data_IF_302401421902
#
_entry.id   IF_302401421902
#
_cell.length_a   1.000
_cell.length_b   1.000
_cell.length_c   1.000
_cell.angle_alpha   90.00
_cell.angle_beta   90.00
_cell.angle_gamma   90.00
#
_symmetry.space_group_name_H-M   'P 1'
#
loop_
_entity.id
_entity.type
_entity.pdbx_description
1 polymer ?
#
# COMPACT_ATOMS: atom_id res chain seq x y z
N UNK A 1 11.24 12.77 -4.32
CA UNK A 1 10.32 12.04 -4.17
C UNK A 1 9.15 12.16 -4.89
N UNK A 2 8.69 11.64 -5.59
CA UNK A 2 7.68 11.68 -6.69
C UNK A 2 6.60 10.79 -7.17
N UNK A 3 5.31 10.98 -7.98
CA UNK A 3 4.49 9.69 -7.99
C UNK A 3 5.08 8.70 -8.73
N UNK A 4 5.82 8.75 -9.41
CA UNK A 4 6.53 7.12 -10.00
C UNK A 4 7.25 6.61 -9.07
N UNK A 5 7.48 7.54 -7.85
CA UNK A 5 8.14 6.27 -6.90
C UNK A 5 6.83 5.69 -5.97
N UNK A 6 5.91 6.63 -5.55
CA UNK A 6 4.42 6.02 -4.71
C UNK A 6 3.85 4.89 -5.89
N UNK A 7 3.68 5.15 -7.44
CA UNK A 7 3.21 3.96 -8.18
C UNK A 7 4.02 2.43 -8.00
N UNK A 8 5.15 2.67 -8.23
CA UNK A 8 6.27 1.73 -7.76
C UNK A 8 5.82 1.14 -6.50
N UNK A 9 5.85 1.74 -5.68
CA UNK A 9 5.86 1.12 -4.02
C UNK A 9 4.39 0.04 -4.18
N UNK A 10 3.19 1.18 -4.90
CA UNK A 10 1.97 0.39 -4.19
C UNK A 10 1.73 -0.95 -5.31
N UNK A 11 2.32 -0.86 -6.00
CA UNK A 11 2.91 -2.50 -7.33
C UNK A 11 3.61 -3.11 -7.16
N UNK A 12 4.39 -2.95 -5.56
CA UNK A 12 5.44 -3.69 -5.09
C UNK A 12 4.44 -4.54 -3.55
N UNK A 13 4.12 -3.75 -3.62
CA UNK A 13 2.85 -4.40 -2.05
C UNK A 13 1.93 -4.66 -2.85
N UNK A 14 1.30 -4.54 -4.00
CA UNK A 14 0.46 -6.02 -4.60
C UNK A 14 -0.79 -5.10 -4.17
N UNK A 15 -0.72 -4.08 -4.68
CA UNK A 15 -2.14 -3.13 -4.86
C UNK A 15 -2.66 -3.51 -5.70
N UNK A 16 -4.17 -3.71 -5.97
CA UNK A 16 -4.70 -4.40 -7.22
C UNK A 16 -5.02 -4.10 -8.26
N UNK A 17 -5.20 -2.49 -8.45
CA UNK A 17 -5.14 -1.10 -9.28
C UNK A 17 -3.31 -0.40 -9.77
N UNK A 18 -2.32 -1.21 -9.39
CA UNK A 18 -1.07 -0.89 -9.75
C UNK A 18 -1.32 -0.76 -11.44
N UNK A 19 -1.72 -1.32 -12.05
CA UNK A 19 -1.14 -1.33 -13.64
C UNK A 19 -2.26 -0.09 -13.74
N UNK A 20 -3.21 0.27 -13.61
CA UNK A 20 -3.92 1.55 -13.76
C UNK A 20 -3.28 2.91 -13.33
N UNK A 21 -2.18 3.04 -12.28
CA UNK A 21 -1.58 4.05 -12.00
C UNK A 21 -1.06 5.47 -13.15
N UNK A 22 -1.50 6.03 -13.06
CA UNK A 22 -0.69 7.06 -14.07
C UNK A 22 0.34 8.26 -13.27
N UNK A 23 2.09 7.53 -12.40
CA UNK A 23 2.87 8.24 -12.25
C UNK A 23 2.39 9.87 -12.22
N UNK A 24 2.66 10.39 -13.62
CA UNK A 24 2.15 11.65 -13.75
C UNK A 24 0.75 12.81 -13.19
N UNK A 25 -0.10 11.53 -13.03
CA UNK A 25 -1.36 12.42 -12.06
C UNK A 25 -1.18 12.33 -10.69
N UNK A 26 -0.16 11.31 -10.23
CA UNK A 26 0.43 11.64 -8.72
C UNK A 26 1.18 12.68 -8.36
N UNK A 27 2.05 13.30 -9.44
CA UNK A 27 3.13 14.65 -9.38
C UNK A 27 2.10 15.64 -8.43
N UNK A 28 1.51 16.44 -8.55
CA UNK A 28 0.74 17.18 -8.16
C UNK A 28 1.09 17.24 -6.28
N UNK A 29 0.32 16.09 -5.18
CA UNK A 29 0.54 15.85 -4.49
C UNK A 29 1.72 16.11 -3.40
N UNK A 30 3.41 15.70 -3.94
CA UNK A 30 4.55 16.04 -3.63
C UNK A 30 4.75 17.23 -3.84
N UNK A 31 3.85 18.62 -4.24
CA UNK A 31 4.44 19.69 -4.58
C UNK A 31 3.89 20.57 -3.52
N UNK A 32 2.63 20.19 -2.60
CA UNK A 32 1.91 20.50 -1.51
C UNK A 32 2.78 19.97 0.11
N UNK A 33 3.31 21.87 0.55
CA UNK A 33 4.53 21.44 1.41
C UNK A 33 3.80 20.44 2.92
N UNK A 34 2.16 20.22 3.05
CA UNK A 34 1.34 19.65 3.93
C UNK A 34 1.19 17.88 3.53
N UNK A 35 1.22 17.85 2.27
CA UNK A 35 1.24 16.09 2.00
C UNK A 35 2.64 15.81 1.96
N UNK A 36 3.70 16.15 1.65
CA UNK A 36 4.70 16.05 1.42
C UNK A 36 5.62 15.05 2.58
N UNK A 37 5.40 15.68 3.64
CA UNK A 37 6.20 14.79 4.98
C UNK A 37 5.09 13.45 4.79
N UNK A 38 4.18 13.36 4.57
CA UNK A 38 3.51 11.55 4.97
C UNK A 38 3.92 10.74 3.82
N UNK A 39 3.73 10.99 2.16
CA UNK A 39 4.31 10.52 1.09
C UNK A 39 5.50 10.24 1.33
N UNK A 40 6.92 11.34 1.75
CA UNK A 40 7.90 10.84 1.49
C UNK A 40 7.85 9.76 2.60
N UNK A 41 7.50 10.12 4.18
CA UNK A 41 7.46 8.45 4.85
C UNK A 41 7.29 7.53 3.78
N UNK A 42 5.70 7.34 3.48
CA UNK A 42 4.50 6.24 2.97
C UNK A 42 5.84 5.41 2.10
N UNK A 43 6.68 6.04 1.04
CA UNK A 43 7.32 5.76 -0.08
C UNK A 43 8.94 5.28 0.74
N UNK A 44 9.33 5.78 1.83
CA UNK A 44 10.57 4.87 2.31
C UNK A 44 10.63 4.48 3.26
N UNK A 45 9.34 3.88 4.08
CA UNK A 45 9.03 2.83 5.14
C UNK A 45 8.39 1.71 4.99
N UNK A 46 7.21 2.01 3.77
CA UNK A 46 6.22 1.05 3.62
C UNK A 46 7.16 0.06 2.53
N UNK A 47 7.18 -1.47 3.17
CA UNK A 47 7.50 -2.62 2.31
C UNK A 47 6.66 -3.55 2.46
N UNK A 48 6.93 -5.03 1.69
CA UNK A 48 6.05 -6.36 1.60
C UNK A 48 6.15 -6.83 3.33
N UNK A 49 6.97 -6.49 4.12
CA UNK A 49 7.19 -7.26 5.01
C UNK A 49 6.68 -6.53 6.32
N UNK A 50 6.15 -5.49 5.98
CA UNK A 50 5.24 -4.61 7.42
C UNK A 50 3.52 -3.82 6.93
N UNK A 51 3.20 -4.72 5.65
CA UNK A 51 2.22 -4.52 4.91
C UNK A 51 1.35 -5.77 4.51
N UNK A 52 -0.04 -6.12 5.25
CA UNK A 52 -0.41 -7.47 5.05
C UNK A 52 -1.06 -6.87 3.75
N UNK A 53 -0.79 -8.16 2.61
CA UNK A 53 -1.13 -8.80 1.67
C UNK A 53 -2.81 -9.02 1.69
N UNK A 54 -3.21 -8.81 0.73
CA UNK A 54 -4.62 -9.29 0.88
C UNK A 54 -4.54 -10.88 0.85
N UNK A 55 -3.71 -11.78 0.47
CA UNK A 55 -3.80 -13.32 1.09
C UNK A 55 -3.78 -13.09 1.84
N UNK A 56 -2.95 -12.89 3.03
CA UNK A 56 -2.49 -12.83 4.91
C UNK A 56 -3.84 -12.22 5.47
N UNK A 57 -5.27 -11.04 4.83
CA UNK A 57 -6.20 -10.82 5.15
C UNK A 57 -7.46 -11.33 4.73
N UNK A 58 -7.34 -12.17 3.91
CA UNK A 58 -8.03 -13.51 3.39
C UNK A 58 -7.74 -14.45 4.45
N UNK A 59 -6.62 -15.19 5.01
CA UNK A 59 -6.33 -16.16 5.81
C UNK A 59 -6.63 -15.35 7.02
N UNK A 60 -6.18 -14.59 7.73
CA UNK A 60 -6.42 -13.83 8.79
C UNK A 60 -8.42 -13.80 9.12
N UNK A 61 -9.10 -13.24 8.06
CA UNK A 61 -10.59 -13.70 7.79
C UNK A 61 -10.88 -14.94 7.55
N UNK A 62 -10.39 -15.82 7.29
CA UNK A 62 -11.09 -17.42 7.11
C UNK A 62 -10.56 -18.01 8.33
N UNK A 63 -9.01 -17.87 8.97
CA UNK A 63 -9.14 -17.96 10.77
C UNK A 63 -10.34 -17.31 11.27
N UNK A 64 -10.55 -16.52 11.67
CA UNK A 64 -11.82 -15.37 12.40
C UNK A 64 -13.20 -16.35 12.01
N UNK A 65 -13.46 -17.32 10.93
CA UNK A 65 -14.63 -17.81 10.76
C UNK A 65 -14.31 -19.09 11.00
N UNK A 66 -13.25 -19.47 11.32
CA UNK A 66 -12.76 -20.72 12.13
C UNK A 66 -12.89 -21.22 13.23
N UNK A 67 -12.59 -19.56 14.14
CA UNK A 67 -12.70 -19.29 15.23
C UNK A 67 -13.59 -19.49 15.98
N UNK A 68 -14.83 -20.02 15.44
CA UNK A 68 -15.74 -20.87 15.81
C UNK A 68 -15.54 -21.89 16.25
N UNK A 69 -14.35 -22.60 16.24
CA UNK A 69 -13.76 -23.84 16.81
C UNK A 69 -12.60 -24.12 17.24
N UNK A 70 -12.21 -22.96 17.95
CA UNK A 70 -11.42 -23.07 18.72
C UNK A 70 -11.95 -22.77 20.02
N UNK A 71 -12.48 -24.33 20.20
CA UNK A 71 -12.48 -24.21 21.88
C UNK A 71 -11.92 -25.15 22.66
#
# INVERSE_FOLDING_TARGET
MSGARLCALLCELGYGGADSLDPDSFEWPFQYDDARPILDWICSSLRPSNVLSLSELSQFEQFLQEEKLLE
#
